data_IF_905243944635
#
_entry.id   IF_905243944635
#
_cell.length_a   1.000
_cell.length_b   1.000
_cell.length_c   1.000
_cell.angle_alpha   90.00
_cell.angle_beta   90.00
_cell.angle_gamma   90.00
#
_symmetry.space_group_name_H-M   'P 1'
#
loop_
_entity.id
_entity.type
_entity.pdbx_description
1 polymer ?
#
# COMPACT_ATOMS: atom_id res chain seq x y z
N UNK A 1 6.25 13.71 20.15
CA UNK A 1 4.88 13.72 19.33
C UNK A 1 4.67 14.51 18.37
N UNK A 2 5.32 15.78 18.04
CA UNK A 2 5.74 16.43 17.30
C UNK A 2 5.88 15.86 15.63
N UNK A 3 7.16 14.89 16.11
CA UNK A 3 7.90 14.39 14.89
C UNK A 3 6.60 13.41 13.74
N UNK A 4 6.07 12.40 14.63
CA UNK A 4 4.46 11.73 14.16
C UNK A 4 3.59 12.78 13.23
N UNK A 5 3.60 13.88 13.64
CA UNK A 5 2.17 14.61 13.14
C UNK A 5 3.05 15.18 11.86
N UNK A 6 4.62 15.69 12.09
CA UNK A 6 4.76 15.91 10.63
C UNK A 6 5.31 15.04 9.59
N UNK A 7 5.56 13.42 9.86
CA UNK A 7 5.50 12.29 9.10
C UNK A 7 4.48 12.56 8.56
N UNK A 8 3.41 12.26 8.96
CA UNK A 8 1.55 12.04 8.70
C UNK A 8 1.15 13.56 7.65
N UNK A 9 2.41 14.88 7.77
CA UNK A 9 1.91 15.65 6.74
C UNK A 9 2.52 15.75 6.25
N UNK A 10 3.71 15.28 6.21
CA UNK A 10 4.77 15.15 5.17
C UNK A 10 4.09 13.91 4.01
N UNK A 11 3.73 13.11 4.68
CA UNK A 11 3.05 11.61 3.69
C UNK A 11 1.97 12.30 3.04
N UNK A 12 1.25 12.88 3.13
CA UNK A 12 -0.09 13.83 2.36
C UNK A 12 0.54 14.41 1.90
N UNK A 13 1.21 15.22 1.66
CA UNK A 13 1.93 16.71 0.80
C UNK A 13 2.69 15.61 -0.54
N UNK A 14 3.41 14.70 -0.27
CA UNK A 14 4.16 13.58 -0.83
C UNK A 14 2.70 12.82 -1.37
N UNK A 15 1.93 12.19 -0.88
CA UNK A 15 0.69 11.48 -1.32
C UNK A 15 0.30 12.63 -2.76
N UNK A 16 -0.09 13.89 -2.72
CA UNK A 16 -1.03 14.84 -3.16
C UNK A 16 0.04 15.11 -4.46
N UNK A 17 1.50 15.17 -4.33
CA UNK A 17 2.33 16.33 -5.43
C UNK A 17 2.84 15.62 -5.89
N UNK A 18 2.90 14.21 -5.85
CA UNK A 18 3.80 13.28 -6.92
C UNK A 18 2.99 12.30 -7.13
N UNK A 19 2.04 12.33 -8.05
CA UNK A 19 1.47 11.24 -8.97
C UNK A 19 2.31 10.08 -9.46
N UNK A 20 3.65 10.40 -9.43
CA UNK A 20 4.36 9.86 -10.49
C UNK A 20 4.96 8.61 -9.26
N UNK A 21 4.95 8.95 -7.83
CA UNK A 21 5.20 7.89 -6.91
C UNK A 21 3.68 6.75 -6.81
N UNK A 22 3.20 7.27 -7.43
CA UNK A 22 1.83 5.84 -7.49
C UNK A 22 2.42 4.76 -8.28
N UNK A 23 3.13 4.64 -8.73
CA UNK A 23 3.98 3.50 -9.68
C UNK A 23 5.02 2.67 -8.58
N UNK A 24 4.95 2.93 -7.17
CA UNK A 24 6.32 2.59 -6.36
C UNK A 24 4.83 2.01 -5.15
N UNK A 25 3.53 2.34 -5.56
CA UNK A 25 2.65 1.37 -4.60
C UNK A 25 2.33 0.64 -5.24
N UNK A 26 2.92 -0.41 -5.99
CA UNK A 26 2.05 -1.89 -6.68
C UNK A 26 2.61 -2.61 -6.20
N UNK A 27 1.80 -3.25 -5.18
CA UNK A 27 1.29 -4.74 -4.66
C UNK A 27 1.49 -5.57 -5.85
N UNK A 28 2.17 -5.95 -7.03
CA UNK A 28 2.22 -7.21 -7.90
C UNK A 28 3.29 -8.00 -7.12
N UNK A 29 4.11 -7.58 -6.40
CA UNK A 29 5.19 -8.89 -5.26
C UNK A 29 4.37 -9.19 -4.69
N UNK A 30 3.86 -8.64 -3.75
CA UNK A 30 3.01 -9.34 -2.79
C UNK A 30 1.53 -9.79 -3.53
N UNK A 31 0.71 -9.73 -4.28
CA UNK A 31 0.01 -10.89 -5.07
C UNK A 31 0.55 -11.83 -5.55
N UNK A 32 1.83 -11.77 -6.48
CA UNK A 32 2.73 -13.23 -6.37
C UNK A 32 3.22 -14.18 -5.35
N UNK A 33 3.57 -13.06 -4.36
CA UNK A 33 3.73 -14.24 -3.25
C UNK A 33 2.53 -14.81 -2.61
N UNK A 34 1.40 -14.30 -1.98
CA UNK A 34 0.03 -14.82 -2.36
C UNK A 34 -0.21 -16.34 -3.13
N UNK A 35 -0.32 -16.02 -4.78
CA UNK A 35 -0.46 -17.07 -5.60
C UNK A 35 0.71 -18.06 -5.41
N UNK A 36 1.68 -17.73 -5.32
CA UNK A 36 2.91 -18.55 -5.24
C UNK A 36 2.70 -19.19 -3.59
N UNK A 37 2.07 -18.96 -2.75
CA UNK A 37 1.78 -19.47 -1.90
C UNK A 37 0.49 -20.44 -1.67
N UNK A 38 -0.52 -20.08 -2.19
CA UNK A 38 -1.73 -20.62 -2.41
C UNK A 38 -1.71 -21.72 -3.51
N UNK A 39 -0.47 -21.21 -4.30
CA UNK A 39 0.09 -23.01 -5.28
C UNK A 39 0.84 -23.96 -4.30
N UNK A 40 1.52 -23.50 -3.49
CA UNK A 40 2.19 -24.58 -2.53
C UNK A 40 1.22 -25.14 -1.68
N UNK A 41 0.28 -23.95 -1.20
CA UNK A 41 -0.59 -24.73 0.14
C UNK A 41 -1.75 -25.14 0.09
N UNK A 42 -2.16 -24.86 -1.05
CA UNK A 42 -3.94 -24.49 -1.22
C UNK A 42 -5.28 -25.64 -0.89
N UNK A 43 -4.25 -26.89 -1.21
CA UNK A 43 -4.85 -28.00 -0.68
C UNK A 43 -5.09 -28.27 0.74
N UNK A 44 -4.04 -27.30 1.50
CA UNK A 44 -4.30 -27.72 3.53
C UNK A 44 -5.48 -26.90 3.37
N UNK A 45 -5.96 -27.43 4.39
CA UNK A 45 -7.37 -26.83 5.67
C UNK A 45 -6.88 -25.63 6.30
N UNK A 46 -5.66 -25.75 6.61
CA UNK A 46 -5.06 -24.96 7.62
C UNK A 46 -4.64 -23.44 6.82
N UNK A 47 -4.62 -23.44 5.42
CA UNK A 47 -4.74 -22.31 4.62
C UNK A 47 -5.41 -21.69 4.29
N UNK A 48 -6.72 -22.19 3.83
CA UNK A 48 -8.06 -21.40 4.03
C UNK A 48 -8.36 -20.70 5.25
N UNK A 49 -7.71 -20.48 6.36
CA UNK A 49 -8.23 -20.65 7.62
C UNK A 49 -7.26 -19.37 8.14
N UNK A 50 -7.66 -18.69 9.57
CA UNK A 50 -6.71 -17.61 9.82
C UNK A 50 -5.18 -17.81 10.09
N UNK A 51 -4.72 -19.13 10.28
CA UNK A 51 -3.26 -20.08 9.89
C UNK A 51 -2.46 -19.25 8.43
N UNK A 52 -3.51 -19.58 7.31
CA UNK A 52 -3.00 -19.10 6.06
C UNK A 52 -2.88 -17.61 5.71
N UNK A 53 -3.93 -16.66 6.73
CA UNK A 53 -3.97 -15.38 6.78
C UNK A 53 -2.43 -14.70 7.65
N UNK A 54 -2.49 -15.61 8.39
CA UNK A 54 -0.82 -15.06 9.40
C UNK A 54 0.18 -15.06 8.70
N UNK A 55 0.19 -16.76 7.98
CA UNK A 55 1.39 -16.78 7.17
C UNK A 55 1.69 -16.08 5.99
N UNK A 56 0.66 -15.34 5.56
CA UNK A 56 1.00 -14.21 4.62
C UNK A 56 1.09 -12.85 4.67
N UNK A 57 1.00 -12.57 6.30
CA UNK A 57 1.31 -11.06 6.71
C UNK A 57 2.45 -11.27 7.64
N UNK A 58 2.61 -12.40 8.40
CA UNK A 58 3.67 -12.23 9.55
C UNK A 58 5.06 -12.24 8.63
N UNK A 59 6.03 -12.50 7.02
CA UNK A 59 6.71 -12.62 7.35
C UNK A 59 6.99 -10.47 6.20
N UNK A 60 6.25 -10.07 6.08
CA UNK A 60 6.59 -9.05 5.29
C UNK A 60 6.26 -8.07 6.84
N UNK A 61 5.34 -8.23 7.35
CA UNK A 61 5.66 -7.51 9.18
C UNK A 61 6.99 -7.64 9.89
N UNK A 62 7.45 -9.02 9.99
CA UNK A 62 8.54 -9.17 10.29
C UNK A 62 10.37 -8.68 9.92
N UNK A 63 10.07 -8.62 8.87
CA UNK A 63 11.42 -8.00 7.36
C UNK A 63 10.90 -6.21 7.80
N UNK A 64 9.80 -5.69 8.33
CA UNK A 64 9.42 -4.01 8.60
C UNK A 64 10.19 -4.00 10.02
N UNK A 65 9.62 -5.08 10.49
CA UNK A 65 10.26 -5.20 11.98
C UNK A 65 11.56 -5.29 12.31
N UNK A 66 12.35 -6.18 11.56
CA UNK A 66 13.28 -6.18 11.69
C UNK A 66 14.68 -5.12 11.21
N UNK A 67 13.77 -4.18 10.35
CA UNK A 67 14.48 -2.76 9.81
C UNK A 67 14.25 -1.77 10.35
N UNK A 68 12.91 -2.10 11.42
CA UNK A 68 12.58 -0.72 12.53
C UNK A 68 13.52 -0.95 13.69
N UNK A 69 14.33 -2.37 13.86
CA UNK A 69 15.31 -2.61 15.16
C UNK A 69 16.79 -2.16 14.53
N UNK A 70 16.52 -2.55 13.20
CA UNK A 70 18.68 -1.69 13.23
C UNK A 70 18.40 -0.44 13.01
N UNK A 71 17.52 0.42 12.95
CA UNK A 71 17.37 1.63 12.23
C UNK A 71 16.68 2.52 14.03
N UNK A 72 16.66 1.92 15.32
CA UNK A 72 16.27 2.36 16.43
C UNK A 72 17.30 3.46 16.96
N UNK A 73 18.61 3.27 16.66
CA UNK A 73 19.86 3.89 17.52
C UNK A 73 20.53 4.54 16.67
N UNK A 74 20.32 4.90 15.45
CA UNK A 74 20.79 5.39 14.13
C UNK A 74 20.49 6.91 14.14
N UNK A 75 21.79 7.93 14.01
CA UNK A 75 21.58 9.66 13.37
C UNK A 75 20.26 9.70 14.16
N UNK A 76 20.09 9.93 15.27
CA UNK A 76 19.08 11.13 15.83
C UNK A 76 17.37 10.54 15.56
N UNK A 77 17.71 9.49 14.80
CA UNK A 77 16.38 9.06 14.41
C UNK A 77 15.53 9.63 13.51
N UNK A 78 16.66 10.11 12.56
CA UNK A 78 16.03 10.66 11.02
C UNK A 78 15.64 9.46 10.60
N UNK A 79 16.89 8.05 9.96
CA UNK A 79 16.59 6.94 9.22
C UNK A 79 15.59 6.54 9.91
N UNK A 80 14.50 6.29 11.02
CA UNK A 80 13.79 5.96 11.39
C UNK A 80 12.51 6.42 10.94
N UNK A 81 12.57 7.78 11.13
CA UNK A 81 11.54 8.62 10.73
C UNK A 81 10.95 8.25 8.93
N UNK A 82 12.48 8.70 8.35
CA UNK A 82 12.22 8.31 6.37
C UNK A 82 11.74 7.36 6.26
N UNK A 83 12.44 6.16 6.86
CA UNK A 83 11.88 4.64 6.97
C UNK A 83 10.25 4.59 7.06
N UNK A 84 9.64 5.38 8.44
CA UNK A 84 8.09 5.56 8.62
C UNK A 84 7.36 6.02 7.52
N UNK A 85 8.07 7.39 6.92
CA UNK A 85 7.39 8.03 6.17
C UNK A 85 7.40 6.80 4.74
N UNK A 86 7.93 6.50 4.41
CA UNK A 86 7.67 5.78 2.92
C UNK A 86 6.81 3.99 3.15
N UNK A 87 7.14 3.82 4.56
CA UNK A 87 6.13 2.39 5.08
C UNK A 87 4.58 2.93 4.92
N UNK A 88 4.25 4.42 5.69
CA UNK A 88 3.05 4.89 5.63
C UNK A 88 2.54 5.38 4.28
N UNK A 89 3.30 6.13 3.43
CA UNK A 89 2.88 5.91 2.07
C UNK A 89 2.60 5.19 1.38
N UNK A 90 3.33 4.22 1.56
CA UNK A 90 2.96 2.95 0.60
C UNK A 90 2.34 2.24 0.97
N UNK A 91 1.82 1.90 2.27
CA UNK A 91 0.21 1.57 3.24
C UNK A 91 -0.78 1.92 2.21
N UNK A 92 -1.09 3.19 2.17
CA UNK A 92 -2.30 3.75 1.55
C UNK A 92 -2.59 3.21 0.28
N UNK A 93 -1.94 2.17 -0.01
CA UNK A 93 -2.60 1.40 -1.59
C UNK A 93 -2.31 2.13 -2.96
N UNK A 94 -2.42 1.01 -3.91
CA UNK A 94 -1.78 1.72 -5.28
C UNK A 94 -3.26 2.53 -5.83
N UNK A 95 -4.05 2.65 -5.42
CA UNK A 95 -5.64 3.34 -5.99
C UNK A 95 -5.99 4.66 -5.00
N UNK A 96 -5.45 5.63 -5.84
CA UNK A 96 -6.26 7.04 -5.50
C UNK A 96 -7.40 7.36 -5.74
N UNK A 97 -8.79 6.98 -5.13
CA UNK A 97 -9.58 7.03 -5.01
C UNK A 97 -9.99 8.56 -5.15
N UNK A 98 -9.77 9.45 -4.77
CA UNK A 98 -9.73 11.16 -5.00
C UNK A 98 -9.88 11.31 -6.61
N UNK A 99 -9.25 10.83 -6.92
CA UNK A 99 -8.52 11.07 -8.61
C UNK A 99 -9.32 10.15 -8.91
N UNK A 100 -9.93 9.31 -8.74
CA UNK A 100 -10.67 8.66 -9.75
C UNK A 100 -12.26 8.55 -9.72
N UNK A 101 -12.45 9.65 -8.89
CA UNK A 101 -13.78 9.96 -8.69
C UNK A 101 -13.67 11.43 -9.05
N UNK A 102 -12.50 12.15 -9.04
CA UNK A 102 -12.60 13.45 -9.67
C UNK A 102 -12.66 13.13 -11.29
N UNK A 103 -12.00 12.07 -11.31
CA UNK A 103 -12.22 11.84 -13.10
C UNK A 103 -13.78 11.57 -13.52
N UNK A 104 -14.69 11.31 -12.88
CA UNK A 104 -16.11 10.53 -13.10
C UNK A 104 -16.68 12.27 -12.34
N UNK A 105 -16.08 12.99 -12.03
CA UNK A 105 -16.87 14.24 -11.66
C UNK A 105 -16.80 15.29 -12.91
N UNK A 106 -15.19 15.24 -13.02
CA UNK A 106 -14.87 15.85 -14.11
C UNK A 106 -15.11 15.89 -15.48
N UNK A 107 -15.57 14.39 -15.76
CA UNK A 107 -15.88 14.07 -17.33
C UNK A 107 -17.37 14.95 -17.72
N UNK A 108 -17.12 15.56 -18.81
CA UNK A 108 -18.20 16.54 -19.52
C UNK A 108 -18.70 15.83 -20.21
N UNK A 109 -18.31 14.77 -20.65
CA UNK A 109 -19.40 13.65 -21.62
C UNK A 109 -19.80 12.68 -21.01
N UNK A 110 -21.29 11.76 -21.33
CA UNK A 110 -21.65 10.79 -20.68
C UNK A 110 -21.00 9.46 -21.25
N UNK A 111 -20.23 9.30 -22.04
CA UNK A 111 -19.19 7.79 -22.67
C UNK A 111 -18.33 8.45 -21.77
N UNK A 112 -17.30 9.28 -21.45
CA UNK A 112 -15.94 9.32 -21.02
C UNK A 112 -16.68 8.59 -19.06
N UNK A 113 -17.55 9.41 -18.84
CA UNK A 113 -17.81 9.46 -17.48
C UNK A 113 -18.09 7.97 -17.62
N UNK A 114 -19.03 7.47 -18.20
CA UNK A 114 -19.15 5.81 -18.05
C UNK A 114 -17.62 5.38 -17.60
N UNK A 115 -17.04 5.60 -18.99
CA UNK A 115 -15.33 4.59 -18.71
C UNK A 115 -14.62 4.60 -17.91
N UNK A 116 -14.60 6.49 -16.76
CA UNK A 116 -14.06 6.16 -15.51
C UNK A 116 -14.46 5.63 -14.37
N UNK A 117 -16.41 5.87 -14.85
CA UNK A 117 -17.22 4.72 -13.53
C UNK A 117 -16.34 3.67 -13.57
N UNK A 118 -16.74 2.91 -14.63
CA UNK A 118 -16.37 1.42 -14.75
C UNK A 118 -14.85 1.03 -14.24
N UNK A 119 -13.83 1.97 -14.03
CA UNK A 119 -12.59 1.86 -13.50
C UNK A 119 -12.79 1.66 -12.22
N UNK A 120 -14.00 2.03 -11.33
CA UNK A 120 -14.00 2.17 -9.78
C UNK A 120 -14.76 1.01 -9.18
N UNK A 121 -15.06 0.03 -10.84
CA UNK A 121 -15.90 -1.16 -10.43
C UNK A 121 -14.86 -2.25 -11.24
N UNK A 122 -13.99 -2.22 -11.12
CA UNK A 122 -13.37 -3.54 -12.19
C UNK A 122 -14.11 -4.73 -11.66
N UNK A 123 -14.79 -5.32 -12.51
CA UNK A 123 -16.11 -6.83 -12.66
C UNK A 123 -14.86 -7.91 -12.13
N UNK A 124 -15.30 -8.50 -11.06
CA UNK A 124 -14.53 -9.77 -10.43
C UNK A 124 -14.55 -10.83 -11.37
#
# INVERSE_FOLDING_TARGET
>A
MSTTLIAVVIALVVGHTMPALVALRRYDWFIRWLEWLAAQLGDSPTWRGVGGLLFAIVPPLLVVGLIQLVLRDDFLGFPAFLFALVTLFYAWGPRDLDHDVEAVVEATDAGVRRDAAARLFPER
#
